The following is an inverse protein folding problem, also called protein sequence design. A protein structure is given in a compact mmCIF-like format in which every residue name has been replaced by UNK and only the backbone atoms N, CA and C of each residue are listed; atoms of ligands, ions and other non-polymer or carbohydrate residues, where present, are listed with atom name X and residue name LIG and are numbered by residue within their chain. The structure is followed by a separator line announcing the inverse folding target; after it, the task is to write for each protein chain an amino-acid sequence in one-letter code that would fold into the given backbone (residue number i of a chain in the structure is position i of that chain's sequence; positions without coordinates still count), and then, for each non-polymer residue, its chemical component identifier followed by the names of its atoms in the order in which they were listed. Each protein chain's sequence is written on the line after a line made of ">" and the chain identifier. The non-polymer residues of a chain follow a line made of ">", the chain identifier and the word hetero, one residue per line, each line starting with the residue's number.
data_IF_875825852867
#
_entry.id   IF_875825852867
#
_cell.length_a   1.000
_cell.length_b   1.000
_cell.length_c   1.000
_cell.angle_alpha   90.00
_cell.angle_beta   90.00
_cell.angle_gamma   90.00
#
_symmetry.space_group_name_H-M   'P 1'
#
loop_
_entity.id
_entity.type
_entity.pdbx_description
1 polymer ?
#
# COMPACT_ATOMS: atom_id res chain seq x y z
N UNK A 1 -14.39 12.85 -32.10
CA UNK A 1 -14.73 13.13 -30.62
C UNK A 1 -13.95 13.15 -29.40
N UNK A 2 -13.22 14.03 -28.99
CA UNK A 2 -12.59 13.78 -27.95
C UNK A 2 -13.51 14.06 -26.41
N UNK A 3 -12.84 12.75 -25.63
CA UNK A 3 -13.35 12.84 -24.64
C UNK A 3 -12.93 14.06 -24.07
N UNK A 4 -14.19 14.85 -22.95
CA UNK A 4 -13.56 16.09 -22.22
C UNK A 4 -13.09 15.88 -21.14
N UNK A 5 -11.60 16.65 -20.87
CA UNK A 5 -10.94 16.71 -19.97
C UNK A 5 -11.03 16.86 -18.55
N UNK A 6 -11.12 16.36 -17.60
CA UNK A 6 -11.23 16.84 -16.50
C UNK A 6 -10.91 17.53 -16.00
N UNK A 7 -11.71 18.62 -15.41
CA UNK A 7 -10.79 19.79 -15.01
C UNK A 7 -10.00 20.43 -13.85
N UNK A 8 -9.71 18.81 -12.87
CA UNK A 8 -8.87 19.12 -12.13
C UNK A 8 -7.52 17.88 -11.97
N UNK A 9 -6.39 18.07 -11.35
CA UNK A 9 -5.83 17.03 -11.54
C UNK A 9 -5.88 16.02 -10.21
N UNK A 10 -5.08 14.83 -10.62
CA UNK A 10 -5.75 13.61 -9.34
C UNK A 10 -4.49 13.29 -8.54
N UNK A 11 -4.91 13.07 -7.40
CA UNK A 11 -3.35 12.06 -6.31
C UNK A 11 -4.08 11.13 -6.24
N UNK A 12 -2.86 10.48 -6.72
CA UNK A 12 -2.92 8.47 -6.67
C UNK A 12 -1.89 7.93 -5.19
N UNK A 13 -1.97 7.21 -4.62
CA UNK A 13 -1.62 6.56 -3.65
C UNK A 13 -0.94 4.97 -3.81
N UNK A 14 0.38 5.03 -4.06
CA UNK A 14 1.16 3.63 -4.06
C UNK A 14 1.74 3.24 -2.72
N UNK A 15 0.92 1.80 -2.27
CA UNK A 15 1.15 1.08 -1.35
C UNK A 15 1.97 -0.24 -1.31
N UNK A 16 2.46 -0.15 -2.55
CA UNK A 16 2.51 -1.72 -3.01
C UNK A 16 3.35 -1.50 -4.14
N UNK A 17 3.56 -2.16 -5.41
CA UNK A 17 4.41 -1.68 -6.45
C UNK A 17 4.27 -0.32 -7.38
N UNK A 18 3.48 0.48 -6.64
CA UNK A 18 3.90 1.98 -7.24
C UNK A 18 5.03 2.71 -6.35
N UNK A 19 5.56 2.20 -5.16
CA UNK A 19 6.49 2.75 -4.40
C UNK A 19 7.36 2.74 -5.07
N UNK A 20 7.71 1.96 -5.43
CA UNK A 20 9.03 1.48 -6.57
C UNK A 20 9.30 1.42 -8.11
N UNK A 21 8.15 1.74 -8.35
CA UNK A 21 7.65 1.99 -10.11
C UNK A 21 6.10 2.71 -10.04
N UNK A 22 6.60 4.24 -10.02
CA UNK A 22 5.66 4.84 -9.91
C UNK A 22 4.52 4.87 -11.20
N UNK A 23 3.74 5.93 -11.55
CA UNK A 23 2.75 6.03 -12.54
C UNK A 23 3.54 6.83 -13.42
N UNK A 24 2.76 6.89 -15.24
CA UNK A 24 3.21 7.62 -15.65
C UNK A 24 2.95 9.27 -15.32
N UNK A 25 3.35 10.01 -16.25
CA UNK A 25 2.89 11.72 -16.21
C UNK A 25 2.88 12.14 -14.39
N UNK A 26 3.86 11.73 -13.84
CA UNK A 26 3.99 12.47 -12.49
C UNK A 26 4.30 13.79 -12.30
N UNK A 27 3.59 14.46 -12.00
CA UNK A 27 4.17 15.71 -11.55
C UNK A 27 5.02 16.28 -10.47
N UNK A 28 4.28 15.89 -9.11
CA UNK A 28 4.67 15.69 -8.18
C UNK A 28 5.04 14.06 -7.07
N UNK A 29 5.72 14.00 -6.21
CA UNK A 29 5.54 12.82 -5.09
C UNK A 29 5.77 13.16 -3.77
N UNK A 30 4.89 12.89 -3.04
CA UNK A 30 4.79 13.07 -1.50
C UNK A 30 4.64 12.03 -0.80
N UNK A 31 5.59 12.09 0.09
CA UNK A 31 6.16 10.30 1.08
C UNK A 31 5.14 10.59 2.40
N UNK A 32 4.33 9.69 2.67
CA UNK A 32 3.29 9.57 3.73
C UNK A 32 2.47 8.29 4.35
N UNK A 33 1.90 8.23 4.97
CA UNK A 33 1.38 7.47 5.23
C UNK A 33 -0.12 7.27 5.29
N UNK A 34 -1.08 6.24 5.26
CA UNK A 34 -2.32 5.75 5.27
C UNK A 34 -2.33 5.15 6.93
N UNK A 35 -4.04 6.30 7.61
CA UNK A 35 -4.08 5.71 9.26
C UNK A 35 -5.72 4.55 8.97
N UNK A 36 -5.35 3.70 9.67
CA UNK A 36 -6.75 2.75 9.70
C UNK A 36 -5.99 1.24 8.79
N UNK A 37 -5.07 1.13 8.43
CA UNK A 37 -5.07 0.32 7.71
C UNK A 37 -3.57 -0.65 7.95
N UNK A 38 -3.83 -2.00 7.73
CA UNK A 38 -2.72 -3.28 8.07
C UNK A 38 -2.39 -3.47 6.45
N UNK A 39 -0.81 -3.63 6.09
CA UNK A 39 -0.54 -4.41 4.54
C UNK A 39 0.00 -5.66 4.61
N UNK A 40 -0.67 -6.18 4.00
CA UNK A 40 -0.03 -7.95 3.67
C UNK A 40 -0.27 -8.58 2.37
N UNK A 41 0.14 -9.48 2.15
CA UNK A 41 0.68 -10.29 0.79
C UNK A 41 -0.56 -11.19 1.14
N UNK A 42 -1.47 -10.67 1.42
CA UNK A 42 -2.22 -11.71 1.15
C UNK A 42 -3.76 -11.28 -0.01
N UNK A 43 -3.01 -10.88 -1.27
CA UNK A 43 -3.86 -10.83 -2.91
C UNK A 43 -2.89 -11.94 -3.45
N UNK A 44 -3.88 -13.11 -4.31
CA UNK A 44 -3.07 -13.73 -5.10
C UNK A 44 -3.14 -13.09 -6.72
N UNK A 45 -1.72 -13.34 -7.44
CA UNK A 45 -1.41 -12.55 -8.58
C UNK A 45 -1.16 -13.55 -9.46
N UNK A 46 -1.91 -13.47 -10.58
CA UNK A 46 -1.99 -14.73 -11.21
C UNK A 46 -1.52 -14.48 -12.85
N UNK A 47 -0.98 -12.93 -13.00
CA UNK A 47 -0.79 -11.91 -14.17
C UNK A 47 0.54 -11.62 -14.19
N UNK A 48 1.15 -10.86 -12.92
CA UNK A 48 2.08 -10.17 -12.92
C UNK A 48 3.14 -10.90 -12.24
N UNK A 49 3.07 -11.56 -11.27
CA UNK A 49 3.91 -12.07 -9.95
C UNK A 49 3.85 -14.00 -9.63
N UNK A 50 2.50 -14.28 -10.22
CA UNK A 50 2.56 -15.83 -10.85
C UNK A 50 1.73 -16.02 -12.18
N UNK A 51 1.21 -16.95 -12.07
CA UNK A 51 0.62 -17.59 -13.23
C UNK A 51 -0.49 -18.13 -12.66
N UNK A 52 -1.96 -18.22 -14.05
CA UNK A 52 -3.01 -18.79 -13.02
C UNK A 52 -2.77 -20.53 -12.51
N UNK A 53 -1.93 -20.95 -13.36
CA UNK A 53 -1.65 -22.54 -12.49
C UNK A 53 -0.67 -22.72 -11.17
N UNK A 54 0.24 -21.22 -10.96
CA UNK A 54 0.80 -21.42 -9.81
C UNK A 54 1.02 -19.59 -9.65
N UNK A 55 -0.36 -18.93 -8.94
CA UNK A 55 -0.51 -17.52 -8.04
C UNK A 55 0.32 -17.43 -7.45
N UNK A 56 1.29 -16.11 -7.58
CA UNK A 56 2.14 -15.38 -6.61
C UNK A 56 1.01 -14.58 -5.43
N UNK A 57 1.69 -13.94 -4.82
CA UNK A 57 1.53 -13.32 -3.72
C UNK A 57 1.43 -11.43 -3.91
N UNK A 58 0.53 -10.54 -3.84
CA UNK A 58 1.21 -9.41 -4.01
C UNK A 58 0.85 -8.57 -2.35
N UNK A 59 0.79 -7.27 -2.38
CA UNK A 59 -0.07 -6.40 -1.23
C UNK A 59 -1.44 -5.92 -1.26
N UNK A 60 -1.91 -6.16 -0.03
CA UNK A 60 -3.92 -5.64 -0.52
C UNK A 60 -3.33 -4.57 0.99
N UNK A 61 -4.31 -3.67 1.64
CA UNK A 61 -4.87 -3.49 2.62
C UNK A 61 -5.93 -3.89 3.05
N UNK A 62 -6.12 -4.08 4.19
CA UNK A 62 -7.05 -4.47 5.55
C UNK A 62 -7.42 -3.13 6.22
N UNK A 63 -8.42 -2.38 5.79
CA UNK A 63 -8.87 -1.78 7.17
C UNK A 63 -9.04 -1.70 8.49
N UNK A 64 -9.21 -1.36 9.48
CA UNK A 64 -9.31 -1.40 10.97
C UNK A 64 -11.26 -1.52 11.06
N UNK A 65 -11.91 -1.43 10.05
CA UNK A 65 -13.56 -1.80 9.93
C UNK A 65 -13.12 -3.44 10.06
N UNK A 66 -12.88 -3.77 8.74
CA UNK A 66 -12.57 -5.36 8.31
C UNK A 66 -11.94 -6.29 9.63
N UNK A 67 -11.16 -5.52 10.23
CA UNK A 67 -10.44 -6.52 11.30
C UNK A 67 -11.10 -6.04 12.32
N UNK A 68 -11.94 -5.41 12.70
CA UNK A 68 -12.76 -5.35 14.12
C UNK A 68 -13.98 -6.36 13.38
N UNK A 69 -14.52 -6.80 12.27
CA UNK A 69 -15.89 -7.44 11.53
C UNK A 69 -15.05 -9.21 11.66
N UNK A 70 -14.15 -9.21 11.28
CA UNK A 70 -13.40 -10.66 10.58
C UNK A 70 -12.22 -11.24 11.93
N UNK A 71 -12.62 -11.75 12.89
CA UNK A 71 -11.56 -12.24 13.84
C UNK A 71 -10.80 -12.87 13.63
N UNK A 72 -10.56 -13.44 12.20
CA UNK A 72 -9.65 -14.35 11.98
C UNK A 72 -8.22 -13.85 12.32
N UNK A 73 -8.00 -12.28 11.76
CA UNK A 73 -7.41 -11.37 11.20
C UNK A 73 -6.48 -11.25 12.50
N UNK A 74 -7.07 -11.58 13.72
CA UNK A 74 -6.34 -10.94 15.29
C UNK A 74 -4.75 -11.16 15.54
N UNK A 75 -4.98 -12.56 15.33
CA UNK A 75 -3.42 -13.02 15.56
C UNK A 75 -2.49 -12.48 14.77
N UNK A 76 -2.53 -12.48 13.61
CA UNK A 76 -1.81 -11.72 12.45
C UNK A 76 -1.37 -9.99 13.49
N UNK A 77 -2.69 -9.32 13.38
CA UNK A 77 -2.48 -7.44 14.17
C UNK A 77 -1.89 -7.82 15.06
N UNK A 78 -1.89 -8.89 16.09
CA UNK A 78 -1.23 -8.72 17.33
C UNK A 78 -0.08 -8.86 17.15
N UNK A 79 0.42 -9.99 16.32
CA UNK A 79 1.88 -9.94 15.92
C UNK A 79 2.71 -8.72 15.68
N UNK A 80 1.74 -8.40 14.25
CA UNK A 80 2.77 -7.47 13.75
C UNK A 80 2.50 -5.39 14.18
N UNK A 81 0.97 -5.70 14.92
CA UNK A 81 0.95 -4.07 14.87
C UNK A 81 0.62 -3.71 16.49
N UNK A 82 0.56 -5.04 17.07
CA UNK A 82 0.42 -4.60 18.81
C UNK A 82 1.50 -5.30 19.99
N UNK A 83 1.81 -6.64 19.61
CA UNK A 83 2.26 -7.24 20.41
C UNK A 83 4.10 -6.57 20.75
N UNK A 84 4.49 -5.38 20.08
CA UNK A 84 5.87 -4.63 20.56
C UNK A 84 5.68 -3.48 21.65
N UNK A 85 4.54 -3.25 22.53
CA UNK A 85 4.93 -2.54 23.72
C UNK A 85 5.81 -3.22 24.40
N UNK A 86 7.08 -2.92 23.93
CA UNK A 86 8.10 -3.09 24.74
C UNK A 86 8.76 -4.30 25.72
N UNK A 87 8.11 -5.65 25.92
CA UNK A 87 8.52 -5.98 26.98
C UNK A 87 8.59 -7.71 26.36
N UNK A 88 9.81 -8.48 26.00
CA UNK A 88 10.01 -9.43 25.99
C UNK A 88 9.25 -11.09 26.56
N UNK A 89 8.74 -11.95 25.27
CA UNK A 89 8.56 -13.08 25.27
C UNK A 89 7.46 -13.77 26.68
N UNK A 90 6.35 -12.93 26.66
CA UNK A 90 5.05 -13.50 27.16
C UNK A 90 4.05 -13.61 26.42
N UNK A 91 3.63 -14.52 26.22
CA UNK A 91 1.82 -15.04 25.31
C UNK A 91 0.93 -13.97 26.29
N UNK A 92 0.93 -12.88 26.29
CA UNK A 92 -0.47 -12.15 27.18
C UNK A 92 -1.72 -12.12 26.45
N UNK A 93 -2.84 -12.58 27.32
CA UNK A 93 -3.72 -12.55 26.53
C UNK A 93 -4.00 -11.02 26.34
N UNK A 94 -4.42 -10.86 25.36
CA UNK A 94 -4.28 -9.37 24.69
C UNK A 94 -5.43 -8.51 25.14
N UNK A 95 -5.57 -8.33 26.18
CA UNK A 95 -6.93 -7.31 26.71
C UNK A 95 -6.66 -5.83 26.27
N UNK A 96 -5.98 -5.51 25.08
CA UNK A 96 -6.80 -4.38 23.73
C UNK A 96 -7.29 -5.11 23.07
N UNK A 97 -8.91 -4.75 23.48
CA UNK A 97 -9.55 -5.05 22.47
C UNK A 97 -8.91 -3.88 21.49
N UNK A 98 -9.76 -5.35 20.16
CA UNK A 98 -9.76 -4.35 19.10
C UNK A 98 -10.43 -3.29 18.53
N UNK A 99 -11.53 -2.96 19.25
CA UNK A 99 -12.55 -2.46 19.36
C UNK A 99 -12.48 -0.84 20.24
N UNK A 100 -10.71 -0.67 20.64
CA UNK A 100 -10.68 0.10 21.39
C UNK A 100 -9.10 1.19 20.45
N UNK A 101 -8.66 0.46 19.07
CA UNK A 101 -8.24 0.35 18.22
C UNK A 101 -8.59 1.85 17.54
N UNK A 102 -7.49 2.94 17.50
CA UNK A 102 -7.82 4.17 16.41
C UNK A 102 -7.40 3.91 14.88
N UNK A 103 -7.84 4.60 13.88
CA UNK A 103 -7.16 5.12 12.85
C UNK A 103 -5.70 5.32 13.13
N UNK A 104 -5.20 6.29 13.53
CA UNK A 104 -3.59 6.43 14.33
C UNK A 104 -2.94 5.66 14.77
N UNK A 105 -3.68 4.71 15.25
CA UNK A 105 -2.80 3.16 15.66
C UNK A 105 -2.04 2.44 14.51
N UNK A 106 -2.84 2.28 13.41
CA UNK A 106 -2.43 1.27 12.86
C UNK A 106 -1.65 2.34 11.39
N UNK A 107 -0.64 2.30 10.96
CA UNK A 107 -0.04 3.45 9.82
C UNK A 107 0.48 2.29 8.61
N UNK A 108 0.38 2.88 7.27
CA UNK A 108 0.59 1.94 6.41
C UNK A 108 1.71 3.48 5.26
N UNK A 109 2.71 3.20 5.68
CA UNK A 109 3.62 3.74 4.35
C UNK A 109 3.69 3.82 3.01
N UNK A 110 3.69 4.59 2.06
CA UNK A 110 3.81 4.81 1.34
C UNK A 110 4.00 5.76 0.53
N UNK A 111 3.38 6.24 -0.57
CA UNK A 111 3.89 7.68 -1.65
C UNK A 111 2.25 8.16 -2.16
N UNK A 112 2.45 9.22 -2.27
CA UNK A 112 1.40 10.07 -3.44
C UNK A 112 1.51 10.75 -4.29
N UNK A 113 1.32 10.46 -5.31
CA UNK A 113 1.58 10.73 -6.95
C UNK A 113 0.96 11.97 -7.29
N UNK A 114 0.75 13.43 -7.50
CA UNK A 114 0.18 13.74 -8.48
C UNK A 114 -0.20 14.01 -9.80
N UNK A 115 -1.07 13.78 -9.98
CA UNK A 115 -1.49 13.21 -11.87
C UNK A 115 -2.06 14.97 -12.35
N UNK A 116 -1.20 15.78 -13.29
CA UNK A 116 -1.98 17.36 -13.90
C UNK A 116 -3.33 16.59 -14.78
N UNK A 117 -4.14 17.85 -14.52
CA UNK A 117 -5.43 16.76 -15.69
C UNK A 117 -5.54 16.57 -16.66
N UNK A 118 -4.58 17.24 -17.58
CA UNK A 118 -4.59 16.44 -19.29
C UNK A 118 -3.90 15.37 -18.89
N UNK A 119 -3.84 14.58 -18.29
CA UNK A 119 -2.98 13.06 -18.22
C UNK A 119 -4.09 11.95 -17.21
N UNK A 120 -4.95 12.91 -15.95
CA UNK A 120 -6.08 12.03 -15.56
C UNK A 120 -6.63 10.81 -16.08
N UNK A 121 -6.76 10.96 -17.35
CA UNK A 121 -7.63 9.53 -18.30
C UNK A 121 -6.39 9.02 -18.83
N UNK A 122 -5.24 9.13 -19.21
CA UNK A 122 -4.55 7.92 -19.16
C UNK A 122 -3.88 7.57 -18.27
N UNK A 123 -3.44 7.85 -17.26
CA UNK A 123 -3.57 7.17 -16.04
C UNK A 123 -4.19 6.58 -15.14
N UNK A 124 -5.68 6.99 -15.24
CA UNK A 124 -6.52 5.85 -14.67
C UNK A 124 -6.59 4.60 -15.57
N UNK A 125 -6.39 4.85 -17.22
CA UNK A 125 -6.79 3.54 -17.82
C UNK A 125 -5.51 3.04 -17.46
N UNK A 126 -4.24 3.47 -17.68
CA UNK A 126 -3.05 2.63 -17.11
C UNK A 126 -3.29 1.93 -15.70
N UNK A 127 -3.69 2.71 -14.36
CA UNK A 127 -3.80 1.88 -13.42
C UNK A 127 -4.90 0.88 -13.55
N UNK A 128 -6.37 1.06 -14.05
CA UNK A 128 -7.23 0.18 -14.56
C UNK A 128 -6.78 -0.99 -15.05
N UNK A 129 -5.55 -1.07 -15.67
CA UNK A 129 -5.14 -2.32 -16.54
C UNK A 129 -3.74 -3.22 -15.67
N UNK A 130 -3.34 -1.68 -14.72
CA UNK A 130 -2.16 -2.60 -14.11
C UNK A 130 -2.81 -3.50 -12.26
N UNK A 131 -4.24 -3.19 -12.07
CA UNK A 131 -4.55 -3.43 -11.57
C UNK A 131 -6.14 -4.43 -11.38
N UNK A 132 -6.07 -5.04 -12.77
CA UNK A 132 -6.90 -5.42 -13.45
C UNK A 132 -7.88 -6.55 -11.92
N UNK A 133 -6.96 -7.22 -11.08
CA UNK A 133 -7.70 -8.53 -10.80
C UNK A 133 -8.53 -7.78 -9.50
N UNK A 134 -9.65 -7.11 -9.89
CA UNK A 134 -10.84 -6.82 -8.64
C UNK A 134 -10.32 -5.70 -7.99
N UNK A 135 -9.18 -4.51 -7.57
CA UNK A 135 -9.08 -3.53 -6.77
C UNK A 135 -9.82 -2.56 -7.15
N UNK A 136 -11.19 -2.04 -6.09
CA UNK A 136 -12.07 -1.33 -6.08
C UNK A 136 -11.05 0.33 -5.90
N UNK A 137 -11.41 1.48 -6.77
CA UNK A 137 -10.89 2.48 -6.45
C UNK A 137 -11.81 3.13 -5.39
N UNK A 138 -10.57 3.75 -4.23
CA UNK A 138 -11.50 4.45 -3.07
C UNK A 138 -10.75 5.59 -3.11
N UNK A 139 -11.13 6.32 -2.39
CA UNK A 139 -10.62 7.86 -1.73
C UNK A 139 -10.52 7.81 -0.43
N UNK A 140 -8.99 7.85 -0.05
CA UNK A 140 -9.01 7.92 1.59
C UNK A 140 -7.73 8.90 1.58
N UNK A 141 -8.07 9.71 2.84
CA UNK A 141 -6.70 10.60 3.87
C UNK A 141 -5.46 10.23 3.40
N UNK A 142 -4.81 10.63 3.11
CA UNK A 142 -3.31 10.34 2.68
C UNK A 142 -2.25 11.48 3.42
N UNK A 143 -1.75 10.73 4.52
CA UNK A 143 -1.41 11.96 5.52
C UNK A 143 0.09 11.88 5.51
N UNK A 144 0.79 13.02 5.67
CA UNK A 144 2.21 13.39 5.13
C UNK A 144 3.24 14.30 6.23
N UNK A 145 4.09 14.34 6.46
CA UNK A 145 4.87 15.48 7.05
C UNK A 145 5.89 15.94 6.13
N UNK A 146 5.49 17.53 6.31
CA UNK A 146 6.07 18.73 5.41
C UNK A 146 7.31 18.44 4.45
N UNK A 147 7.73 17.61 4.02
CA UNK A 147 8.92 17.15 3.23
C UNK A 147 8.22 16.42 2.06
N UNK A 148 7.98 17.52 1.18
CA UNK A 148 7.89 17.70 -0.57
C UNK A 148 8.87 17.20 -1.07
N UNK A 149 8.93 15.98 -1.70
CA UNK A 149 10.38 15.92 -2.33
C UNK A 149 10.63 16.04 -3.75
N UNK A 150 10.86 17.22 -4.19
CA UNK A 150 11.13 17.40 -5.51
C UNK A 150 12.08 16.42 -6.17
N UNK A 151 10.91 15.64 -7.36
CA UNK A 151 11.51 14.81 -8.35
C UNK A 151 12.45 15.96 -9.02
N UNK A 152 14.17 15.36 -8.76
CA UNK A 152 14.98 15.68 -9.66
C UNK A 152 15.23 16.16 -11.13
N UNK A 153 14.17 16.16 -11.76
CA UNK A 153 14.39 15.98 -13.82
C UNK A 153 13.19 17.37 -14.45
N UNK A 154 13.42 18.77 -13.92
CA UNK A 154 13.05 19.72 -14.51
C UNK A 154 13.13 20.65 -14.25
N UNK A 155 14.59 21.15 -14.98
CA UNK A 155 14.20 22.70 -14.90
C UNK A 155 13.89 24.03 -14.61
N UNK A 156 14.19 23.97 -12.90
CA UNK A 156 13.77 25.34 -12.35
C UNK A 156 12.86 26.25 -12.21
N UNK A 157 11.20 24.84 -12.31
CA UNK A 157 10.16 25.30 -11.76
C UNK A 157 9.85 25.05 -10.75
N UNK A 158 10.03 25.10 -9.30
CA UNK A 158 9.33 24.88 -8.00
C UNK A 158 8.34 23.88 -8.28
N UNK A 159 8.02 22.37 -8.07
CA UNK A 159 6.74 21.40 -8.12
C UNK A 159 5.53 22.23 -6.96
N UNK A 160 5.17 23.47 -7.49
CA UNK A 160 3.95 23.49 -7.12
C UNK A 160 2.78 22.27 -6.52
N UNK A 161 3.03 21.93 -4.97
CA UNK A 161 2.34 21.45 -3.98
C UNK A 161 0.97 22.18 -4.28
N UNK A 162 -0.43 21.71 -4.96
CA UNK A 162 -1.30 22.58 -4.84
C UNK A 162 -1.97 22.51 -3.45
N UNK A 163 -1.76 24.38 -2.82
CA UNK A 163 -1.85 24.19 -1.50
C UNK A 163 -3.43 24.52 -1.74
N UNK A 164 -4.43 24.60 -2.65
CA UNK A 164 -6.07 24.11 -2.24
C UNK A 164 -6.05 22.67 -1.93
N UNK A 165 -5.18 22.00 -2.50
CA UNK A 165 -5.28 20.34 -1.67
C UNK A 165 -4.85 19.61 -0.43
N UNK A 166 -4.10 20.61 0.25
CA UNK A 166 -3.89 20.74 1.74
C UNK A 166 -5.04 20.57 2.31
N UNK A 167 -5.22 19.85 3.29
CA UNK A 167 -5.86 19.76 4.22
C UNK A 167 -5.75 19.02 5.51
N UNK A 168 -6.22 20.24 6.53
CA UNK A 168 -5.35 19.53 8.01
C UNK A 168 -6.73 19.32 9.01
N UNK A 169 -6.77 18.27 9.80
CA UNK A 169 -7.72 17.51 10.64
C UNK A 169 -6.95 17.44 12.11
N UNK A 170 -7.55 17.13 13.07
CA UNK A 170 -6.78 16.77 14.90
C UNK A 170 -5.38 15.75 14.48
N UNK A 171 -5.66 14.72 13.26
CA UNK A 171 -4.63 13.85 12.92
C UNK A 171 -3.15 14.40 12.35
N UNK A 172 -3.27 15.59 12.04
CA UNK A 172 -2.47 16.15 11.01
C UNK A 172 -2.63 16.33 9.49
N UNK A 173 -1.45 16.78 8.75
CA UNK A 173 -1.83 17.19 7.12
C UNK A 173 -2.28 15.96 6.60
N UNK A 174 -3.39 16.38 5.63
CA UNK A 174 -3.53 15.27 4.49
C UNK A 174 -3.87 16.14 3.26
N UNK A 175 -3.80 14.89 2.22
CA UNK A 175 -4.72 15.46 0.73
C UNK A 175 -5.58 14.02 0.65
N UNK A 176 -7.23 14.02 0.28
CA UNK A 176 -7.84 13.12 -0.48
C UNK A 176 -7.19 12.61 -2.01
N UNK A 177 -6.95 11.20 -1.71
CA UNK A 177 -6.03 10.40 -2.68
C UNK A 177 -6.69 9.34 -3.46
N UNK A 178 -7.06 9.11 -4.25
CA UNK A 178 -7.46 8.10 -4.93
C UNK A 178 -6.12 6.81 -4.68
N UNK A 179 -7.05 5.78 -4.37
CA UNK A 179 -6.14 4.47 -4.08
C UNK A 179 -6.99 3.08 -4.68
N UNK A 180 -6.30 2.02 -5.03
CA UNK A 180 -6.72 0.82 -5.49
C UNK A 180 -7.01 -0.55 -4.47
N UNK A 181 -7.84 -0.97 -4.03
CA UNK A 181 -7.58 -1.50 -2.67
C UNK A 181 -8.09 -2.97 -3.05
N UNK A 182 -7.49 -4.67 -2.75
CA UNK A 182 -8.56 -5.47 -3.00
C UNK A 182 -9.22 -5.45 -2.11
N UNK A 183 -9.89 -5.95 -1.87
CA UNK A 183 -11.31 -6.17 -0.73
C UNK A 183 -11.72 -7.47 -0.46
N UNK A 184 -12.11 -7.64 0.42
CA UNK A 184 -12.31 -9.17 1.50
C UNK A 184 -13.16 -9.77 0.41
N UNK A 185 -13.68 -9.58 -0.35
CA UNK A 185 -15.44 -9.95 -1.33
C UNK A 185 -14.47 -10.93 -2.44
N UNK A 186 -13.14 -10.39 -2.94
CA UNK A 186 -12.66 -10.61 -3.95
C UNK A 186 -12.10 -12.39 -4.07
N UNK A 187 -11.92 -13.04 -5.35
CA UNK A 187 -11.53 -13.90 -5.28
C UNK A 187 -10.04 -14.33 -5.07
N UNK A 188 -9.58 -13.29 -5.14
CA UNK A 188 -7.95 -13.25 -5.36
C UNK A 188 -7.71 -13.13 -3.86
N UNK A 189 -8.51 -12.46 -3.01
CA UNK A 189 -8.43 -12.72 -1.57
C UNK A 189 -7.81 -13.54 -0.88
N UNK A 190 -6.97 -14.29 -0.26
CA UNK A 190 -6.10 -15.23 0.13
C UNK A 190 -5.90 -15.62 1.92
N UNK A 191 -6.41 -14.13 2.21
CA UNK A 191 -5.93 -14.04 3.48
C UNK A 191 -6.94 -14.58 4.85
N UNK A 192 -6.52 -15.06 5.70
CA UNK A 192 -5.49 -15.29 6.26
C UNK A 192 -4.20 -15.61 6.23
N UNK A 193 -3.42 -15.75 5.48
CA UNK A 193 -2.33 -16.64 5.06
C UNK A 193 -0.83 -16.80 6.02
N UNK A 194 -0.36 -17.82 6.58
CA UNK A 194 0.57 -18.01 7.40
C UNK A 194 1.83 -17.49 6.74
N UNK A 195 2.68 -16.47 7.93
CA UNK A 195 3.59 -16.05 7.07
C UNK A 195 4.81 -16.94 6.24
N UNK A 196 5.12 -18.03 6.10
CA UNK A 196 5.91 -19.29 6.06
C UNK A 196 5.50 -19.85 5.08
N UNK A 197 3.67 -20.18 5.02
CA UNK A 197 2.91 -20.73 3.39
C UNK A 197 3.39 -19.07 2.43
N UNK A 198 3.10 -18.24 2.38
CA UNK A 198 3.31 -16.96 1.62
C UNK A 198 4.66 -16.68 1.24
N UNK A 199 5.71 -17.17 2.56
CA UNK A 199 7.20 -16.92 2.20
C UNK A 199 8.01 -18.40 1.27
N UNK A 200 6.61 -19.42 1.41
CA UNK A 200 6.93 -20.33 0.19
C UNK A 200 6.70 -20.09 -1.04
N UNK A 201 5.46 -19.80 -1.20
CA UNK A 201 5.05 -19.06 -2.85
C UNK A 201 5.93 -17.92 -3.02
N UNK A 202 6.16 -17.00 -2.60
CA UNK A 202 7.42 -16.15 -2.57
C UNK A 202 8.50 -16.32 -3.40
N UNK A 203 9.32 -17.33 -2.58
CA UNK A 203 10.40 -18.06 -2.74
C UNK A 203 10.76 -18.40 -4.33
N UNK A 204 9.40 -19.48 -4.44
CA UNK A 204 9.50 -20.02 -5.66
C UNK A 204 8.82 -19.36 -7.16
N UNK A 205 7.37 -18.52 -7.00
CA UNK A 205 6.48 -18.40 -7.85
C UNK A 205 7.12 -16.99 -9.04
N UNK A 206 6.92 -17.16 -10.21
CA UNK A 206 7.54 -16.27 -11.43
C UNK A 206 6.07 -15.81 -11.90
N UNK A 207 6.01 -14.86 -12.52
CA UNK A 207 4.72 -14.15 -13.33
C UNK A 207 5.50 -13.38 -14.36
N UNK A 208 4.71 -13.21 -15.30
CA UNK A 208 5.45 -11.72 -16.30
C UNK A 208 6.01 -10.86 -16.07
N UNK A 209 5.77 -10.29 -15.05
CA UNK A 209 6.60 -9.03 -14.56
C UNK A 209 7.66 -9.66 -13.70
N UNK A 210 8.21 -10.66 -13.18
CA UNK A 210 8.97 -11.25 -13.24
C UNK A 210 8.86 -12.13 -11.51
N UNK A 211 10.03 -12.62 -10.83
CA UNK A 211 10.14 -13.25 -9.84
C UNK A 211 8.90 -12.54 -9.00
N UNK A 212 8.53 -13.56 -8.00
CA UNK A 212 7.71 -13.11 -6.72
C UNK A 212 8.46 -11.99 -5.74
N UNK A 213 9.46 -12.76 -5.37
CA UNK A 213 10.57 -12.52 -4.50
C UNK A 213 11.21 -10.90 -5.24
N UNK A 214 11.34 -10.47 -5.51
CA UNK A 214 11.69 -9.42 -6.77
C UNK A 214 10.72 -8.41 -6.30
N UNK A 215 9.69 -8.85 -6.36
CA UNK A 215 8.61 -7.73 -5.88
C UNK A 215 8.69 -7.41 -4.09
N UNK A 216 8.73 -8.63 -3.42
CA UNK A 216 9.30 -8.11 -1.90
C UNK A 216 10.35 -7.45 -1.73
N UNK A 217 11.25 -7.60 -1.95
CA UNK A 217 12.92 -6.98 -2.14
C UNK A 217 12.21 -5.55 -2.54
N UNK A 218 11.62 -5.74 -3.33
CA UNK A 218 12.04 -3.79 -4.32
C UNK A 218 10.99 -3.23 -2.75
N UNK A 219 10.10 -3.73 -2.90
CA UNK A 219 8.21 -3.10 -1.81
C UNK A 219 9.42 -2.99 -0.69
N UNK A 220 10.63 -4.18 0.26
CA UNK A 220 11.36 -3.58 1.68
C UNK A 220 11.93 -2.69 1.55
N UNK A 221 12.83 -2.88 0.32
CA UNK A 221 13.50 -1.45 0.23
C UNK A 221 12.70 -0.28 0.38
N UNK A 222 11.95 -0.22 -0.48
CA UNK A 222 11.32 1.42 -0.85
C UNK A 222 11.02 1.68 0.31
N UNK A 223 9.65 0.96 0.81
CA UNK A 223 9.40 1.41 2.36
C UNK A 223 10.33 1.75 3.28
N UNK A 224 11.88 0.83 3.03
CA UNK A 224 12.98 1.08 4.28
C UNK A 224 13.30 2.92 3.82
N UNK A 225 13.62 3.00 2.73
CA UNK A 225 13.89 4.50 1.90
C UNK A 225 13.29 5.47 2.60
N UNK A 226 11.51 5.34 2.50
CA UNK A 226 10.48 6.13 2.96
C UNK A 226 10.78 6.52 4.92
N UNK A 227 12.11 6.02 5.39
CA UNK A 227 12.70 6.37 6.89
C UNK A 227 11.45 5.50 7.93
N UNK A 228 10.60 5.03 7.45
CA UNK A 228 9.84 3.77 8.20
C UNK A 228 10.40 2.19 7.87
N UNK A 229 9.72 1.45 9.08
CA UNK A 229 10.14 0.19 9.10
C UNK A 229 8.68 -0.82 9.51
N UNK A 230 8.30 -1.64 8.50
CA UNK A 230 7.04 -2.12 8.24
C UNK A 230 7.90 -3.95 8.90
N UNK A 231 7.77 -4.28 10.11
CA UNK A 231 7.83 -5.67 10.53
C UNK A 231 7.43 -6.97 9.65
N UNK A 232 6.37 -7.18 9.15
CA UNK A 232 5.48 -7.71 8.39
C UNK A 232 6.58 -8.19 6.92
N UNK A 233 6.63 -7.13 6.76
CA UNK A 233 7.77 -7.06 5.43
C UNK A 233 8.92 -7.48 5.31
N UNK A 234 9.53 -7.26 6.56
CA UNK A 234 10.96 -7.01 7.09
C UNK A 234 10.94 -8.94 7.78
N UNK A 235 10.28 -9.08 7.98
CA UNK A 235 10.37 -10.86 8.42
C UNK A 235 9.91 -11.97 7.58
N UNK A 236 9.11 -11.27 6.69
CA UNK A 236 8.82 -11.64 5.46
C UNK A 236 9.95 -11.96 4.21
N UNK A 237 10.89 -10.84 4.63
CA UNK A 237 11.85 -11.05 3.68
C UNK A 237 12.99 -11.86 4.26
N UNK A 238 13.00 -11.70 5.36
CA UNK A 238 13.91 -13.06 6.06
C UNK A 238 13.66 -14.39 5.86
N UNK A 239 12.41 -14.75 5.96
CA UNK A 239 11.92 -16.18 5.48
C UNK A 239 12.42 -16.30 4.03
N UNK A 240 12.74 -15.49 3.37
CA UNK A 240 12.65 -16.15 2.24
C UNK A 240 14.22 -15.96 1.63
N UNK A 241 15.17 -15.55 2.55
CA UNK A 241 16.23 -15.29 2.53
C UNK A 241 17.32 -16.51 2.71
N UNK A 242 16.35 -17.11 3.98
CA UNK A 242 16.91 -18.42 4.67
C UNK A 242 16.80 -19.57 3.77
#
# INVERSE_FOLDING_TARGET
>A
MTKPQPEKGMWVIGYGSLIFKPPPHVSLRITGYLQGYIRRFWQSSIDHRGTPASPGRVVTLISLDELREERFFHNDLHTYELSRSGDGAVIVDVDHSIDDLKPEDLKVWGCAYYISAEHVDEVKEYLDIREQNGYGLQTVKFYFKEHIENSENSNGGDAIFPESDRQCDEFGEYIESSIYIGGLDLESFIGPEAIEKTASIIKTNVGPSGKNSEYLIKLTHAVRELNCRDYYLEDLLKLIQE
#
